data_IF_368863487017
#
_entry.id   IF_368863487017
#
_cell.length_a   1.000
_cell.length_b   1.000
_cell.length_c   1.000
_cell.angle_alpha   90.00
_cell.angle_beta   90.00
_cell.angle_gamma   90.00
#
_symmetry.space_group_name_H-M   'P 1'
#
loop_
_entity.id
_entity.type
_entity.pdbx_description
1 polymer ?
#
# COMPACT_ATOMS: atom_id res chain seq x y z
N UNK A 1 -9.11 -9.47 5.27
CA UNK A 1 -8.68 -8.29 4.48
C UNK A 1 -9.02 -9.18 2.87
N UNK A 2 -9.91 -8.71 1.99
CA UNK A 2 -10.54 -9.39 1.02
C UNK A 2 -10.39 -8.54 -0.60
N UNK A 3 -10.40 -9.06 -1.09
CA UNK A 3 -9.88 -8.66 -2.52
C UNK A 3 -10.70 -6.72 -2.39
N UNK A 4 -9.93 -6.23 -3.64
CA UNK A 4 -10.63 -5.00 -3.57
C UNK A 4 -10.73 -3.82 -2.16
N UNK A 5 -10.26 -4.43 -1.00
CA UNK A 5 -10.11 -3.63 0.32
C UNK A 5 -9.37 -1.98 -0.03
N UNK A 6 -9.33 -1.30 0.19
CA UNK A 6 -8.60 -0.17 0.61
C UNK A 6 -7.39 0.09 1.77
N UNK A 7 -6.62 -0.43 1.91
CA UNK A 7 -6.16 0.10 3.39
C UNK A 7 -4.55 0.89 3.23
N UNK A 8 -4.14 1.51 4.50
CA UNK A 8 -3.46 2.80 4.67
C UNK A 8 -2.11 1.66 4.87
N UNK A 9 -1.47 2.05 4.05
CA UNK A 9 0.20 1.13 4.36
C UNK A 9 1.09 1.80 4.73
N UNK A 10 2.16 1.49 5.44
CA UNK A 10 3.55 2.42 5.87
C UNK A 10 4.41 2.17 4.85
N UNK A 11 4.88 3.70 3.89
CA UNK A 11 6.15 3.53 2.65
C UNK A 11 7.28 4.14 3.25
N UNK A 12 7.53 3.93 4.42
CA UNK A 12 8.91 5.30 5.32
C UNK A 12 9.72 4.34 4.76
N UNK A 13 9.77 2.69 4.15
CA UNK A 13 11.13 2.47 3.77
C UNK A 13 11.39 2.82 2.46
N UNK A 14 10.39 2.98 1.77
CA UNK A 14 10.41 3.29 0.07
C UNK A 14 10.98 5.16 -0.24
N UNK A 15 11.13 5.40 0.75
CA UNK A 15 12.33 7.05 0.73
C UNK A 15 10.98 7.87 -0.26
N UNK A 16 10.06 7.75 0.24
CA UNK A 16 9.28 8.65 -0.88
C UNK A 16 9.02 10.13 0.03
N UNK A 17 9.53 11.12 -1.20
CA UNK A 17 9.40 12.70 -0.31
C UNK A 17 8.61 12.76 -1.92
N UNK A 18 7.58 14.12 -1.31
CA UNK A 18 7.10 15.17 -1.56
C UNK A 18 7.97 15.83 -2.36
N UNK A 19 7.41 17.15 -3.58
CA UNK A 19 8.25 17.87 -4.20
C UNK A 19 8.59 19.41 -3.36
N UNK A 20 8.12 19.31 -1.85
CA UNK A 20 8.09 20.45 -0.83
C UNK A 20 9.65 19.53 0.12
N UNK A 21 10.18 18.42 -0.36
CA UNK A 21 10.70 17.64 1.08
C UNK A 21 10.18 17.17 1.81
N UNK A 22 9.24 17.11 2.06
CA UNK A 22 8.42 16.31 3.09
C UNK A 22 8.23 14.25 3.31
N UNK A 23 8.60 13.93 3.66
CA UNK A 23 9.20 12.49 3.88
C UNK A 23 7.70 11.96 4.06
N UNK A 24 6.94 11.14 3.27
CA UNK A 24 5.82 10.22 3.02
C UNK A 24 6.09 9.23 4.13
N UNK A 25 5.31 9.21 5.02
CA UNK A 25 5.33 7.49 5.95
C UNK A 25 3.55 7.12 5.69
N UNK A 26 2.74 7.46 5.32
CA UNK A 26 1.40 6.53 4.41
C UNK A 26 1.46 6.69 3.22
N UNK A 27 0.60 5.79 2.02
CA UNK A 27 0.39 5.61 1.53
C UNK A 27 -1.05 4.45 1.11
N UNK A 28 -2.21 5.01 0.35
CA UNK A 28 -3.27 3.96 0.08
C UNK A 28 -2.68 2.90 -0.73
N UNK A 29 -3.12 1.66 -0.45
CA UNK A 29 -2.91 0.75 -1.46
C UNK A 29 -4.44 -0.26 -1.64
N UNK A 30 -4.90 -0.99 -2.52
CA UNK A 30 -5.79 -1.28 -2.93
C UNK A 30 -5.22 -3.13 -3.16
N UNK A 31 -5.84 -3.96 -2.08
CA UNK A 31 -5.33 -5.35 -2.67
C UNK A 31 -6.02 -6.49 -3.57
N UNK A 32 -5.19 -6.85 -4.45
CA UNK A 32 -5.47 -7.22 -5.75
C UNK A 32 -5.80 -8.37 -6.06
N UNK A 33 -5.11 -9.50 -4.97
CA UNK A 33 -5.49 -10.63 -4.81
C UNK A 33 -6.72 -11.47 -3.48
N UNK A 34 -6.83 -12.62 -3.62
CA UNK A 34 -7.55 -13.08 -2.78
C UNK A 34 -6.93 -13.72 -1.53
N UNK A 35 -6.55 -13.17 -0.80
CA UNK A 35 -5.46 -13.58 0.42
C UNK A 35 -5.91 -14.95 0.88
N UNK A 36 -6.93 -15.45 1.20
CA UNK A 36 -7.65 -16.73 1.25
C UNK A 36 -6.94 -17.78 0.44
N UNK A 37 -6.99 -17.29 -0.31
CA UNK A 37 -6.08 -18.22 -1.91
C UNK A 37 -5.24 -18.80 -1.36
N UNK A 38 -4.04 -17.12 -1.63
CA UNK A 38 -2.78 -16.96 -1.59
C UNK A 38 -1.78 -17.63 -0.28
N UNK A 39 -2.59 -16.84 1.10
CA UNK A 39 -2.07 -17.24 2.09
C UNK A 39 -1.18 -15.71 2.35
N UNK A 40 -1.14 -15.09 1.20
CA UNK A 40 -0.35 -13.90 1.21
C UNK A 40 -1.25 -12.55 1.10
N UNK A 41 -0.91 -11.12 0.97
CA UNK A 41 -1.78 -10.20 0.87
C UNK A 41 -0.65 -9.13 -0.20
N UNK A 42 -1.04 -9.74 -1.35
CA UNK A 42 -0.46 -8.27 -2.79
C UNK A 42 -1.53 -6.85 -2.44
N UNK A 43 -0.84 -6.44 -2.61
CA UNK A 43 -1.28 -4.88 -3.20
C UNK A 43 -0.65 -3.87 -3.96
N UNK A 44 -1.28 -3.43 -4.72
CA UNK A 44 -0.60 -1.99 -5.28
C UNK A 44 -0.56 -1.11 -4.72
N UNK A 45 -0.20 0.04 -4.90
CA UNK A 45 0.06 1.40 -4.33
C UNK A 45 -1.04 2.36 -5.14
N UNK A 46 -1.74 2.91 -4.46
CA UNK A 46 -2.73 3.87 -5.38
C UNK A 46 -1.54 5.11 -5.86
N UNK A 47 -1.93 5.74 -6.91
CA UNK A 47 -0.79 7.35 -7.21
C UNK A 47 -1.77 8.55 -7.24
#
# INVERSE_FOLDING_TARGET
MTRGTIIEVNVSELGLVTPAGKVVWGKYAQVTNNPENDGCINVVLLV
#
